data_IF_907025404796
#
_entry.id   IF_907025404796
#
_cell.length_a   1.000
_cell.length_b   1.000
_cell.length_c   1.000
_cell.angle_alpha   90.00
_cell.angle_beta   90.00
_cell.angle_gamma   90.00
#
_symmetry.space_group_name_H-M   'P 1'
#
loop_
_entity.id
_entity.type
_entity.pdbx_description
1 polymer ?
#
# COMPACT_ATOMS: atom_id res chain seq x y z
N UNK A 1 1.63 -26.86 3.46
CA UNK A 1 1.97 -25.93 2.28
C UNK A 1 1.94 -24.67 2.58
N UNK A 2 3.16 -23.64 2.58
CA UNK A 2 3.09 -22.58 3.39
C UNK A 2 2.72 -21.53 2.80
N UNK A 3 1.91 -20.74 4.37
CA UNK A 3 1.01 -19.33 3.78
C UNK A 3 2.13 -17.84 3.59
N UNK A 4 1.78 -17.57 2.65
CA UNK A 4 2.28 -16.32 1.88
C UNK A 4 1.15 -15.15 2.27
N UNK A 5 1.16 -14.25 2.63
CA UNK A 5 0.72 -12.34 2.59
C UNK A 5 1.25 -11.57 2.28
N UNK A 6 0.74 -10.96 1.25
CA UNK A 6 1.02 -9.50 1.00
C UNK A 6 0.02 -8.96 1.84
N UNK A 7 1.52 -7.92 2.39
CA UNK A 7 0.94 -6.85 3.40
C UNK A 7 1.18 -5.82 2.85
N UNK A 8 1.48 -5.25 1.75
CA UNK A 8 1.69 -4.33 1.18
C UNK A 8 0.42 -3.06 1.86
N UNK A 9 -0.32 -3.10 1.87
CA UNK A 9 -1.33 -1.94 2.23
C UNK A 9 -1.49 -2.17 3.90
N UNK A 10 -1.10 -2.98 4.70
CA UNK A 10 -1.32 -2.71 6.15
C UNK A 10 0.48 -2.01 6.71
N UNK A 11 1.30 -2.77 5.72
CA UNK A 11 2.53 -2.83 6.47
C UNK A 11 2.60 -2.93 7.36
N UNK A 12 4.28 -3.15 7.91
CA UNK A 12 4.38 -4.08 9.50
C UNK A 12 4.66 -2.89 10.13
N UNK A 13 3.92 -1.86 10.08
CA UNK A 13 3.42 -0.63 11.09
C UNK A 13 1.51 -1.10 11.53
N UNK A 14 1.09 -1.89 11.34
CA UNK A 14 -0.15 -2.08 11.13
C UNK A 14 -0.41 -3.59 11.86
N UNK A 15 0.06 -4.13 11.21
CA UNK A 15 0.07 -5.82 11.15
C UNK A 15 1.25 -6.21 10.88
N UNK A 16 1.99 -7.47 11.50
CA UNK A 16 3.27 -7.78 11.79
C UNK A 16 2.36 -9.64 11.01
N UNK A 17 1.93 -10.26 9.98
CA UNK A 17 1.70 -11.42 9.94
C UNK A 17 2.46 -12.95 10.15
N UNK A 18 3.87 -12.70 10.05
CA UNK A 18 4.61 -13.96 10.87
C UNK A 18 4.01 -13.80 12.03
N UNK A 19 3.47 -12.99 12.68
CA UNK A 19 2.88 -13.14 14.26
C UNK A 19 1.49 -13.88 14.35
N UNK A 20 1.25 -14.16 12.89
CA UNK A 20 -0.28 -14.91 12.90
C UNK A 20 -0.26 -15.84 12.28
N UNK A 21 1.08 -16.34 12.11
CA UNK A 21 1.77 -17.97 11.50
C UNK A 21 1.58 -17.54 9.75
N UNK A 22 1.66 -16.88 9.08
CA UNK A 22 2.53 -16.53 7.86
C UNK A 22 3.95 -16.95 8.05
N UNK A 23 4.48 -17.72 7.10
CA UNK A 23 5.63 -18.19 6.85
C UNK A 23 6.40 -17.50 6.32
N UNK A 24 5.62 -16.30 4.90
CA UNK A 24 6.16 -15.29 4.36
C UNK A 24 5.72 -14.58 4.43
N UNK A 25 6.20 -13.29 4.54
CA UNK A 25 5.69 -11.68 4.37
C UNK A 25 6.01 -10.94 2.81
N UNK A 26 5.38 -10.58 1.80
CA UNK A 26 5.53 -10.33 0.64
C UNK A 26 4.95 -8.56 0.86
N UNK A 27 5.78 -7.84 0.14
CA UNK A 27 5.50 -6.38 0.37
C UNK A 27 5.99 -5.77 -1.11
N UNK A 28 5.39 -5.07 -1.82
CA UNK A 28 5.55 -4.11 -3.08
C UNK A 28 5.89 -2.97 -2.32
N UNK A 29 7.72 -3.11 -2.57
CA UNK A 29 8.47 -2.05 -1.54
C UNK A 29 8.13 -0.41 -1.90
N UNK A 30 7.65 -0.51 -3.85
CA UNK A 30 7.54 0.73 -4.25
C UNK A 30 6.29 1.29 -3.69
N UNK A 31 5.45 0.71 -2.59
CA UNK A 31 4.34 1.81 -1.73
C UNK A 31 4.81 1.98 -0.80
N UNK A 32 4.32 1.85 0.69
CA UNK A 32 4.43 2.60 2.01
C UNK A 32 5.71 2.27 1.89
N UNK A 33 6.50 1.15 1.82
CA UNK A 33 7.99 1.39 1.92
C UNK A 33 8.78 2.10 1.50
N UNK A 34 8.61 2.23 0.11
CA UNK A 34 9.78 3.59 -0.64
C UNK A 34 8.96 4.71 0.40
N UNK A 35 7.96 5.09 0.04
CA UNK A 35 6.60 6.44 0.55
C UNK A 35 7.08 7.65 -0.03
N UNK A 36 7.78 7.67 -1.13
CA UNK A 36 8.26 8.69 -1.73
C UNK A 36 7.81 8.87 -3.26
N UNK A 37 7.06 7.94 -3.75
CA UNK A 37 6.53 7.80 -5.13
C UNK A 37 8.13 7.26 -6.19
N UNK A 38 9.59 7.21 -5.35
CA UNK A 38 10.61 7.29 -6.28
C UNK A 38 11.32 6.56 -6.27
N UNK A 39 10.86 5.53 -6.18
CA UNK A 39 11.25 3.78 -6.03
C UNK A 39 10.77 3.08 -6.91
N UNK A 40 11.23 1.62 -7.05
CA UNK A 40 10.10 0.59 -7.04
C UNK A 40 11.26 -0.38 -6.60
N UNK A 41 10.14 -1.25 -6.07
CA UNK A 41 11.09 -2.72 -5.04
C UNK A 41 10.29 -3.58 -4.90
N UNK A 42 10.38 -4.72 -4.27
CA UNK A 42 9.50 -5.92 -3.96
C UNK A 42 10.54 -6.41 -2.63
N UNK A 43 10.51 -6.99 -1.32
CA UNK A 43 10.48 -7.19 -0.11
C UNK A 43 9.82 -8.73 -0.12
N UNK A 44 10.37 -9.66 0.45
CA UNK A 44 10.81 -10.83 1.23
C UNK A 44 10.91 -11.08 2.54
N UNK A 45 10.15 -11.32 3.61
CA UNK A 45 10.55 -11.34 5.00
C UNK A 45 10.00 -13.09 5.06
N UNK A 46 11.05 -13.73 5.25
CA UNK A 46 11.19 -15.12 5.83
C UNK A 46 12.37 -15.70 6.33
N UNK A 47 12.34 -16.74 6.57
CA UNK A 47 13.44 -17.47 7.68
C UNK A 47 14.74 -17.89 6.88
N UNK A 48 15.56 -18.14 7.35
CA UNK A 48 16.94 -18.52 6.34
C UNK A 48 17.19 -19.65 5.53
N UNK A 49 16.17 -20.63 5.52
CA UNK A 49 15.26 -21.34 4.98
C UNK A 49 15.22 -21.37 3.73
N UNK A 50 13.95 -20.84 3.76
CA UNK A 50 13.71 -20.05 2.90
C UNK A 50 14.16 -18.88 2.15
N UNK A 51 15.21 -18.45 2.48
CA UNK A 51 15.81 -17.12 1.53
C UNK A 51 16.59 -17.71 0.85
N UNK A 52 17.34 -19.15 1.48
CA UNK A 52 18.13 -19.33 0.83
C UNK A 52 17.91 -20.07 -0.85
N UNK A 53 17.00 -20.28 -0.95
CA UNK A 53 15.93 -21.18 -2.03
C UNK A 53 15.45 -19.73 -2.80
N UNK A 54 14.91 -18.62 -1.88
CA UNK A 54 15.11 -17.38 -3.08
C UNK A 54 16.04 -16.66 -3.58
N UNK A 55 17.14 -17.19 -2.99
CA UNK A 55 18.66 -16.47 -3.39
C UNK A 55 18.75 -17.34 -4.96
N UNK A 56 18.38 -18.43 -4.91
CA UNK A 56 18.58 -19.17 -6.01
C UNK A 56 17.82 -19.07 -7.26
N UNK A 57 16.33 -18.59 -6.79
CA UNK A 57 15.67 -17.50 -7.78
C UNK A 57 16.07 -16.66 -8.49
N UNK A 58 16.54 -15.86 -7.48
CA UNK A 58 16.91 -14.11 -7.57
C UNK A 58 18.59 -14.30 -8.59
N UNK A 59 19.30 -15.51 -8.69
CA UNK A 59 20.40 -15.75 -9.35
C UNK A 59 19.99 -15.70 -11.27
N UNK A 60 18.84 -16.91 -11.01
CA UNK A 60 18.26 -17.48 -11.65
C UNK A 60 17.59 -16.69 -12.70
N UNK A 61 16.71 -15.65 -11.81
CA UNK A 61 16.22 -14.33 -12.82
C UNK A 61 16.73 -13.29 -13.14
N UNK A 62 17.94 -12.83 -12.44
CA UNK A 62 18.44 -11.59 -12.20
C UNK A 62 17.53 -10.42 -11.75
N UNK A 63 16.32 -11.02 -10.99
CA UNK A 63 15.19 -10.15 -10.03
C UNK A 63 16.63 -9.82 -8.77
N UNK A 64 17.49 -8.88 -9.01
CA UNK A 64 17.88 -8.27 -7.97
C UNK A 64 17.54 -6.82 -8.19
N UNK A 65 17.61 -6.31 -6.64
CA UNK A 65 17.27 -4.54 -6.43
C UNK A 65 18.67 -3.66 -7.23
N UNK A 66 18.12 -2.49 -8.01
CA UNK A 66 19.60 -1.50 -8.24
C UNK A 66 20.31 -1.02 -6.89
N UNK A 67 21.29 -0.90 -6.25
CA UNK A 67 21.82 -0.22 -5.17
C UNK A 67 21.45 0.91 -4.32
N UNK A 68 20.98 1.64 -5.77
CA UNK A 68 20.22 3.05 -5.13
C UNK A 68 19.08 2.61 -4.97
N UNK A 69 17.93 1.91 -4.97
CA UNK A 69 16.91 1.67 -5.19
C UNK A 69 16.85 1.16 -3.63
N UNK A 70 18.02 0.28 -3.50
CA UNK A 70 18.27 -0.07 -1.56
C UNK A 70 18.38 0.76 -0.97
N UNK A 71 19.14 2.28 -0.79
CA UNK A 71 19.56 2.75 -0.37
C UNK A 71 18.16 3.94 -0.20
N UNK A 72 17.30 3.86 -1.35
CA UNK A 72 16.28 4.93 -0.82
C UNK A 72 15.03 4.24 -0.13
N UNK A 73 14.74 2.98 -0.49
CA UNK A 73 14.03 2.32 0.17
C UNK A 73 14.21 2.40 1.93
N UNK A 74 15.88 2.54 1.98
CA UNK A 74 16.41 2.81 3.63
C UNK A 74 16.02 3.91 4.05
N UNK A 75 15.80 4.91 2.96
CA UNK A 75 16.04 6.07 3.64
C UNK A 75 14.07 6.53 3.89
N UNK A 76 13.48 6.04 3.00
CA UNK A 76 11.98 5.74 3.30
C UNK A 76 11.44 5.10 4.26
N UNK A 77 12.36 3.77 5.08
CA UNK A 77 12.06 3.35 6.10
C UNK A 77 12.13 4.10 7.64
N UNK A 78 13.19 4.78 7.52
CA UNK A 78 13.50 5.44 8.79
C UNK A 78 11.66 6.21 9.37
N UNK A 79 11.20 6.58 7.71
CA UNK A 79 10.69 7.80 8.64
C UNK A 79 8.76 7.08 8.47
N UNK A 80 8.81 5.26 8.21
CA UNK A 80 7.67 4.41 7.58
C UNK A 80 6.35 4.59 9.05
N UNK A 81 7.02 4.25 10.11
CA UNK A 81 6.15 4.42 11.64
C UNK A 81 5.18 6.26 11.45
N UNK A 82 5.93 6.79 10.93
CA UNK A 82 5.38 8.20 11.75
C UNK A 82 3.91 8.74 10.31
N UNK A 83 4.69 8.25 9.13
CA UNK A 83 4.07 8.27 7.38
C UNK A 83 2.91 7.47 7.84
N UNK A 84 2.92 6.11 7.88
CA UNK A 84 1.84 5.18 8.33
C UNK A 84 0.72 5.94 9.26
N UNK A 85 0.93 6.71 10.69
CA UNK A 85 0.29 6.34 11.02
C UNK A 85 -0.27 8.37 11.02
N UNK A 86 0.24 9.04 10.53
CA UNK A 86 -0.51 10.29 10.00
C UNK A 86 -1.16 9.75 8.93
N UNK A 87 -1.12 9.07 8.02
CA UNK A 87 -2.05 8.98 6.90
C UNK A 87 -3.24 8.16 6.88
N UNK A 88 -2.98 7.51 8.39
CA UNK A 88 -4.14 6.52 8.73
C UNK A 88 -5.20 7.28 9.91
N UNK A 89 -4.16 8.61 10.43
CA UNK A 89 -5.52 9.72 11.16
C UNK A 89 -6.02 10.65 10.41
N UNK A 90 -5.47 10.44 8.58
CA UNK A 90 -6.27 11.46 7.57
C UNK A 90 -7.26 10.59 7.20
N UNK A 91 -7.12 9.12 6.62
CA UNK A 91 -7.84 8.13 6.47
C UNK A 91 -9.03 8.23 7.37
N UNK A 92 -8.94 8.02 8.67
CA UNK A 92 -9.78 7.84 9.62
C UNK A 92 -11.21 9.19 9.64
N UNK A 93 -10.34 10.10 9.56
CA UNK A 93 -11.22 11.26 9.63
C UNK A 93 -11.83 11.59 8.14
N UNK A 94 -11.41 11.24 6.97
CA UNK A 94 -12.12 10.81 5.78
C UNK A 94 -13.11 10.04 5.77
N UNK A 95 -12.97 9.33 6.04
CA UNK A 95 -14.07 8.06 6.46
C UNK A 95 -14.99 8.17 7.32
N UNK A 96 -15.00 9.19 8.06
CA UNK A 96 -15.78 9.58 9.12
C UNK A 96 -16.78 10.58 8.18
N UNK A 97 -16.51 11.22 7.37
CA UNK A 97 -17.01 12.27 6.67
C UNK A 97 -17.79 11.75 5.47
N UNK A 98 -17.02 10.73 4.50
CA UNK A 98 -17.65 10.09 3.76
C UNK A 98 -18.78 9.19 3.87
N UNK A 99 -18.60 8.89 5.54
CA UNK A 99 -20.01 7.72 5.83
C UNK A 99 -20.85 8.65 6.45
N UNK A 100 -20.91 10.33 6.72
CA UNK A 100 -21.96 10.90 7.01
C UNK A 100 -22.43 11.86 5.61
N UNK A 101 -22.00 11.31 4.36
CA UNK A 101 -22.42 12.35 3.47
C UNK A 101 -23.54 11.49 2.94
N UNK A 102 -25.11 11.88 2.33
CA UNK A 102 -25.98 10.97 1.68
C UNK A 102 -25.23 10.69 0.26
N UNK A 103 -24.59 11.07 -0.55
CA UNK A 103 -24.12 10.89 -1.84
C UNK A 103 -23.44 9.62 -1.76
N UNK A 104 -22.74 9.28 -0.71
CA UNK A 104 -21.91 8.05 -0.23
C UNK A 104 -22.94 6.67 -0.24
N UNK A 105 -22.70 5.60 -1.21
CA UNK A 105 -23.60 4.70 -1.07
C UNK A 105 -23.00 3.85 0.39
N UNK A 106 -21.43 3.72 -0.03
CA UNK A 106 -20.43 2.65 1.16
C UNK A 106 -19.22 2.90 0.92
N UNK A 107 -18.79 2.83 2.34
CA UNK A 107 -17.36 3.27 2.67
C UNK A 107 -16.50 1.93 3.33
N UNK A 108 -15.58 1.43 2.79
CA UNK A 108 -14.89 0.21 3.08
C UNK A 108 -13.36 0.55 4.01
N UNK A 109 -13.69 0.40 4.89
CA UNK A 109 -12.17 0.86 5.60
C UNK A 109 -12.26 -0.34 6.76
N UNK A 110 -11.20 -0.93 6.83
CA UNK A 110 -10.23 -2.09 7.76
C UNK A 110 -10.45 -1.89 9.38
N UNK A 111 -11.01 -2.62 9.76
CA UNK A 111 -10.91 -2.29 11.53
C UNK A 111 -9.39 -2.20 12.00
N UNK A 112 -8.36 -2.37 11.36
CA UNK A 112 -7.15 -2.11 11.60
C UNK A 112 -6.36 -0.77 11.25
N UNK A 113 -7.09 0.08 10.75
CA UNK A 113 -6.76 1.41 10.31
C UNK A 113 -6.06 1.32 9.08
N UNK A 114 -5.24 1.98 8.64
CA UNK A 114 -4.48 2.82 7.34
C UNK A 114 -4.63 3.65 6.99
N UNK A 115 -3.71 4.00 6.04
CA UNK A 115 -4.25 4.92 4.89
C UNK A 115 -5.40 4.59 3.50
N UNK A 116 -5.89 3.50 3.38
CA UNK A 116 -6.58 2.68 2.03
C UNK A 116 -7.79 2.92 2.19
N UNK A 117 -8.59 3.68 1.77
CA UNK A 117 -10.36 3.90 1.80
C UNK A 117 -10.73 3.63 0.70
N UNK A 118 -11.73 2.65 0.56
CA UNK A 118 -12.73 2.64 -0.90
C UNK A 118 -14.12 2.93 -0.31
N UNK A 119 -15.03 3.89 -1.54
CA UNK A 119 -15.88 4.07 -1.02
C UNK A 119 -16.85 3.66 -2.63
N UNK A 120 -18.20 3.77 -2.67
CA UNK A 120 -19.31 3.60 -3.53
C UNK A 120 -19.95 4.91 -3.68
N UNK A 121 -20.33 5.26 -4.83
CA UNK A 121 -21.33 6.91 -5.01
C UNK A 121 -22.53 6.31 -5.57
N UNK A 122 -23.66 6.81 -5.25
CA UNK A 122 -24.53 6.61 -6.03
C UNK A 122 -24.76 7.65 -7.45
N UNK A 123 -24.04 8.43 -7.46
CA UNK A 123 -24.17 8.92 -9.07
C UNK A 123 -22.79 8.83 -9.91
N UNK A 124 -22.32 9.59 -10.28
CA UNK A 124 -20.85 9.12 -11.84
C UNK A 124 -20.04 9.27 -11.16
N UNK A 125 -18.80 8.31 -10.27
CA UNK A 125 -17.97 8.63 -10.11
C UNK A 125 -16.63 9.49 -10.65
N UNK A 126 -16.26 9.45 -12.15
CA UNK A 126 -15.80 10.25 -12.39
C UNK A 126 -16.25 11.95 -12.21
N UNK A 127 -17.43 12.32 -11.84
CA UNK A 127 -17.66 13.86 -11.19
C UNK A 127 -16.98 14.32 -9.52
N UNK A 128 -16.76 13.20 -9.42
CA UNK A 128 -15.44 13.05 -7.81
C UNK A 128 -14.53 12.99 -7.92
N UNK A 129 -13.90 12.61 -9.28
CA UNK A 129 -12.15 12.86 -9.41
C UNK A 129 -11.95 13.85 -10.12
N UNK A 130 -12.97 14.41 -11.00
CA UNK A 130 -12.66 15.76 -11.34
C UNK A 130 -12.99 16.99 -10.44
N UNK A 131 -13.34 16.78 -9.11
CA UNK A 131 -14.19 17.72 -8.46
C UNK A 131 -13.15 17.86 -7.49
N UNK A 132 -11.72 17.20 -7.53
CA UNK A 132 -10.95 17.06 -6.84
C UNK A 132 -9.76 17.99 -7.06
N UNK A 133 -9.25 19.04 -6.05
CA UNK A 133 -8.46 19.97 -6.67
C UNK A 133 -7.08 19.75 -6.07
N UNK A 134 -6.95 18.91 -4.74
CA UNK A 134 -5.66 18.08 -3.92
C UNK A 134 -4.97 17.10 -4.24
N UNK A 135 -6.28 16.08 -4.55
CA UNK A 135 -6.28 14.48 -4.55
C UNK A 135 -5.74 14.29 -6.01
N UNK A 136 -4.89 13.84 -6.42
CA UNK A 136 -4.29 13.26 -7.95
C UNK A 136 -4.80 12.32 -8.47
N UNK A 137 -5.51 12.37 -9.57
CA UNK A 137 -5.93 11.15 -10.29
C UNK A 137 -4.66 10.26 -10.64
N UNK A 138 -4.30 9.36 -10.40
CA UNK A 138 -3.28 8.83 -10.45
C UNK A 138 -3.09 6.93 -10.01
N UNK A 139 -2.28 5.87 -10.82
CA UNK A 139 -2.42 4.58 -10.85
C UNK A 139 -1.11 4.55 -9.35
N UNK A 140 -1.19 4.19 -8.31
CA UNK A 140 -0.48 3.99 -7.17
C UNK A 140 -1.02 3.96 -6.05
N UNK A 141 -0.26 3.82 -4.78
CA UNK A 141 -0.62 4.44 -3.43
C UNK A 141 0.55 4.35 -2.68
N UNK A 142 0.54 5.06 -1.60
CA UNK A 142 1.56 5.14 -0.25
C UNK A 142 2.75 5.58 -0.27
N UNK A 143 2.54 6.86 -1.47
CA UNK A 143 3.57 7.46 -1.46
C UNK A 143 3.34 9.17 -0.58
N UNK A 144 4.09 9.98 -0.34
CA UNK A 144 3.36 11.59 0.65
C UNK A 144 1.99 12.11 0.05
N UNK A 145 1.90 11.86 -1.42
CA UNK A 145 0.75 12.35 -1.56
C UNK A 145 -0.94 11.41 -1.77
N UNK A 146 -1.86 12.80 -1.54
CA UNK A 146 -2.90 12.10 -1.78
C UNK A 146 -3.56 11.41 -3.00
N UNK A 147 -3.61 9.91 -3.32
CA UNK A 147 -4.46 9.99 -4.94
C UNK A 147 -6.16 9.17 -4.78
N UNK A 148 -6.31 9.22 -5.98
CA UNK A 148 -7.86 9.04 -6.34
C UNK A 148 -7.79 8.21 -7.63
N UNK A 149 -8.44 7.35 -7.41
CA UNK A 149 -8.66 6.33 -8.94
C UNK A 149 -10.17 5.78 -9.21
N UNK A 150 -10.52 5.71 -9.80
CA UNK A 150 -11.82 4.55 -10.14
C UNK A 150 -11.72 2.81 -10.99
N UNK A 151 -11.43 2.45 -10.07
CA UNK A 151 -10.33 1.03 -10.70
C UNK A 151 -11.08 0.60 -11.76
N UNK A 152 -12.51 -0.17 -11.75
CA UNK A 152 -12.91 -0.28 -13.28
C UNK A 152 -12.93 0.34 -14.45
N UNK A 153 -12.61 1.77 -14.63
CA UNK A 153 -12.29 2.16 -15.45
C UNK A 153 -10.78 2.54 -16.07
N UNK A 154 -9.87 1.92 -14.71
CA UNK A 154 -8.31 2.19 -15.22
C UNK A 154 -7.63 1.03 -15.09
N UNK A 155 -7.85 0.33 -13.87
CA UNK A 155 -6.86 -0.96 -13.40
C UNK A 155 -7.06 -2.15 -13.70
N UNK A 156 -8.66 -2.35 -13.54
CA UNK A 156 -9.02 -3.55 -13.56
C UNK A 156 -10.32 -3.71 -14.82
N UNK A 157 -10.34 -3.48 -16.14
CA UNK A 157 -10.78 -3.59 -17.37
C UNK A 157 -11.13 -5.09 -17.81
#
# INVERSE_FOLDING_TARGET
>A
VPLLVDNTFATPVLQRPVEHGARIVLHSATKYLGGHGDVMGGVVACDEEFAATLRQVRFATGGVLHPLAGYLLLRGLSTLPVRVRAASTSAAELVRRLTADPRIARVHYPRIGGAMISFEVYGDPHRVISGVRLITPAVSLGSVDSLIQHPASISHR
#
